data_IF_831900612213
#
_entry.id   IF_831900612213
#
_cell.length_a   1.000
_cell.length_b   1.000
_cell.length_c   1.000
_cell.angle_alpha   90.00
_cell.angle_beta   90.00
_cell.angle_gamma   90.00
#
_symmetry.space_group_name_H-M   'P 1'
#
loop_
_entity.id
_entity.type
_entity.pdbx_description
1 polymer ?
#
# COMPACT_ATOMS: atom_id res chain seq x y z
N UNK A 1 17.96 24.91 30.06
CA UNK A 1 19.11 24.91 28.96
C UNK A 1 17.99 23.88 28.62
N UNK A 2 17.54 24.81 27.27
CA UNK A 2 16.64 24.07 26.28
C UNK A 2 17.32 23.70 25.11
N UNK A 3 16.46 22.73 24.85
CA UNK A 3 17.33 21.70 23.18
C UNK A 3 16.47 20.33 23.45
N UNK A 4 15.33 20.14 22.90
CA UNK A 4 14.98 19.57 22.07
C UNK A 4 15.96 18.50 21.32
N UNK A 5 15.56 17.44 22.25
CA UNK A 5 16.18 15.88 21.50
C UNK A 5 14.60 15.85 20.61
N UNK A 6 15.08 16.10 19.38
CA UNK A 6 14.44 15.35 18.17
C UNK A 6 14.90 13.79 18.06
N UNK A 7 13.99 13.26 18.96
CA UNK A 7 13.63 11.63 19.09
C UNK A 7 13.42 11.39 17.23
N UNK A 8 13.97 11.49 16.18
CA UNK A 8 13.77 11.28 14.66
C UNK A 8 12.77 9.43 15.33
N UNK A 9 11.31 9.94 14.72
CA UNK A 9 10.07 8.66 15.10
C UNK A 9 10.82 7.65 14.63
N UNK A 10 11.81 6.36 14.44
CA UNK A 10 12.44 5.31 13.47
C UNK A 10 11.45 4.34 14.28
N UNK A 11 10.19 4.19 15.12
CA UNK A 11 9.83 3.02 15.37
C UNK A 11 10.01 1.90 14.17
N UNK A 12 10.26 0.54 14.90
CA UNK A 12 10.37 -0.11 13.69
C UNK A 12 8.83 -0.64 12.74
N UNK A 13 8.92 -0.11 11.75
CA UNK A 13 7.45 -0.29 11.25
C UNK A 13 7.37 -1.59 11.23
N UNK A 14 5.72 -1.88 12.20
CA UNK A 14 5.02 -3.48 12.18
C UNK A 14 5.53 -4.31 11.49
N UNK A 15 5.86 -5.78 12.08
CA UNK A 15 6.87 -6.43 10.63
C UNK A 15 5.11 -6.74 10.44
N UNK A 16 4.05 -7.00 10.55
CA UNK A 16 3.08 -7.27 10.20
C UNK A 16 2.59 -5.76 8.56
N UNK A 17 2.66 -4.65 9.12
CA UNK A 17 2.26 -3.76 8.46
C UNK A 17 3.38 -4.02 7.05
N UNK A 18 4.49 -3.61 7.46
CA UNK A 18 5.39 -3.77 6.03
C UNK A 18 5.71 -5.32 5.62
N UNK A 19 5.04 -6.31 5.74
CA UNK A 19 4.88 -7.50 4.82
C UNK A 19 3.67 -7.28 4.41
N UNK A 20 2.50 -6.53 4.65
CA UNK A 20 1.62 -6.24 3.58
C UNK A 20 2.01 -5.02 2.69
N UNK A 21 2.34 -3.73 2.92
CA UNK A 21 3.25 -2.99 2.03
C UNK A 21 4.06 -3.72 1.42
N UNK A 22 5.14 -4.21 1.13
CA UNK A 22 5.93 -5.15 0.80
C UNK A 22 5.23 -6.43 -0.67
N UNK A 23 3.65 -6.96 0.13
CA UNK A 23 2.78 -7.87 -0.78
C UNK A 23 2.01 -6.60 -1.49
N UNK A 24 1.69 -5.48 -1.90
CA UNK A 24 0.78 -4.31 -2.30
C UNK A 24 1.80 -4.58 -3.65
N UNK A 25 3.39 -3.86 -3.40
CA UNK A 25 4.33 -3.59 -4.55
C UNK A 25 4.51 -4.99 -5.28
N UNK A 26 4.43 -6.46 -4.82
CA UNK A 26 4.39 -7.82 -5.30
C UNK A 26 2.92 -7.73 -6.31
N UNK A 27 2.03 -7.42 -5.73
CA UNK A 27 0.86 -7.71 -6.18
C UNK A 27 0.16 -6.38 -7.41
N UNK A 28 1.24 -5.35 -7.13
CA UNK A 28 1.38 -4.14 -8.44
C UNK A 28 2.24 -4.98 -9.47
N UNK A 29 3.05 -5.56 -9.25
CA UNK A 29 4.15 -6.04 -10.14
C UNK A 29 3.83 -6.94 -11.00
N UNK A 30 2.84 -7.86 -10.35
CA UNK A 30 2.26 -9.21 -11.16
C UNK A 30 1.39 -8.60 -12.07
N UNK A 31 0.19 -7.68 -11.30
CA UNK A 31 -0.66 -7.00 -12.24
C UNK A 31 -0.17 -6.18 -13.44
N UNK A 32 0.90 -5.75 -13.94
CA UNK A 32 1.77 -5.36 -14.80
C UNK A 32 2.31 -6.48 -15.73
N UNK A 33 2.63 -7.14 -15.24
CA UNK A 33 3.63 -9.00 -15.87
C UNK A 33 2.26 -9.24 -16.38
N UNK A 34 1.01 -9.85 -15.88
CA UNK A 34 -0.06 -11.04 -16.59
C UNK A 34 -0.31 -10.28 -17.73
N UNK A 35 -0.14 -11.69 -18.90
CA UNK A 35 -0.60 -11.61 -20.11
C UNK A 35 -2.42 -11.61 -20.39
N UNK A 36 -2.95 -12.18 -19.32
CA UNK A 36 -4.45 -12.71 -18.90
C UNK A 36 -5.22 -11.96 -18.78
N UNK A 37 -6.54 -11.43 -18.93
CA UNK A 37 -7.50 -10.54 -18.12
C UNK A 37 -7.87 -11.34 -16.60
N UNK A 38 -7.81 -12.42 -16.37
CA UNK A 38 -8.18 -13.40 -15.38
C UNK A 38 -7.49 -13.35 -14.28
N UNK A 39 -6.24 -13.45 -14.91
CA UNK A 39 -4.96 -13.12 -13.71
C UNK A 39 -4.94 -11.89 -13.21
N UNK A 40 -5.01 -10.66 -13.81
CA UNK A 40 -5.13 -9.40 -13.71
C UNK A 40 -6.73 -9.45 -12.29
N UNK A 41 -7.88 -9.87 -13.06
CA UNK A 41 -8.49 -9.54 -11.62
C UNK A 41 -8.17 -10.83 -10.16
N UNK A 42 -7.87 -11.25 -10.30
CA UNK A 42 -7.20 -12.10 -8.96
C UNK A 42 -5.89 -10.87 -8.38
N UNK A 43 -5.34 -10.60 -9.22
CA UNK A 43 -4.39 -9.59 -8.06
C UNK A 43 -4.88 -8.45 -7.86
N UNK A 44 -5.99 -7.89 -9.01
CA UNK A 44 -6.59 -6.58 -8.40
C UNK A 44 -7.32 -7.11 -7.01
N UNK A 45 -8.40 -7.89 -6.53
CA UNK A 45 -8.31 -8.47 -5.51
C UNK A 45 -7.91 -8.68 -4.33
N UNK A 46 -6.77 -9.37 -4.56
CA UNK A 46 -5.23 -9.76 -3.51
C UNK A 46 -5.67 -8.23 -3.34
N UNK A 47 -4.92 -7.36 -4.18
CA UNK A 47 -4.46 -6.05 -3.86
C UNK A 47 -5.26 -5.31 -2.88
N UNK A 48 -6.60 -5.34 -2.90
CA UNK A 48 -7.65 -4.31 -2.22
C UNK A 48 -7.76 -5.35 -0.95
N UNK A 49 -7.66 -6.53 -0.68
CA UNK A 49 -7.85 -6.87 0.44
C UNK A 49 -6.81 -6.46 0.93
N UNK A 50 -5.73 -6.72 0.67
CA UNK A 50 -4.39 -5.89 1.17
C UNK A 50 -4.17 -5.08 1.92
N UNK A 51 -4.86 -4.04 1.26
CA UNK A 51 -4.95 -2.11 1.43
C UNK A 51 -5.99 -2.34 2.46
N UNK A 52 -7.17 -3.13 2.59
CA UNK A 52 -7.89 -3.03 3.83
C UNK A 52 -7.21 -3.73 4.95
N UNK A 53 -6.56 -4.54 4.68
CA UNK A 53 -6.16 -4.96 5.92
C UNK A 53 -4.85 -3.98 6.63
N UNK A 54 -4.05 -2.97 5.63
CA UNK A 54 -3.24 -1.91 6.02
C UNK A 54 -4.36 -1.00 6.67
N UNK A 55 -5.02 -0.86 6.39
CA UNK A 55 -6.35 0.44 7.07
C UNK A 55 -6.59 -0.25 8.19
N UNK A 56 -6.96 -1.12 8.11
CA UNK A 56 -7.51 -1.83 9.77
C UNK A 56 -6.10 -1.83 10.61
N UNK A 57 -4.91 -1.99 10.62
CA UNK A 57 -4.04 -1.97 11.12
C UNK A 57 -3.65 -0.20 11.73
N UNK A 58 -4.01 0.30 11.20
CA UNK A 58 -3.65 1.82 10.86
C UNK A 58 -2.95 2.64 10.18
N UNK A 59 -2.56 1.96 9.17
CA UNK A 59 -1.69 2.31 7.80
C UNK A 59 -2.19 3.73 7.18
N UNK A 60 -1.16 4.78 6.83
CA UNK A 60 -2.02 5.89 6.37
C UNK A 60 -0.56 6.70 5.81
N UNK A 61 0.13 6.29 4.88
CA UNK A 61 1.02 6.78 4.56
C UNK A 61 0.98 6.33 2.88
N UNK A 62 1.44 7.05 1.78
CA UNK A 62 0.85 7.44 0.90
C UNK A 62 2.34 6.10 -0.18
N UNK A 63 1.56 5.52 -1.28
CA UNK A 63 2.28 4.68 -1.39
C UNK A 63 3.23 4.95 -2.99
N UNK A 64 4.64 4.24 -3.14
CA UNK A 64 5.42 4.22 -4.42
C UNK A 64 4.62 4.36 -5.34
N UNK A 65 4.78 5.07 -6.20
CA UNK A 65 4.22 4.80 -7.89
C UNK A 65 4.09 3.44 -8.49
N UNK A 66 5.56 2.91 -8.03
CA UNK A 66 5.49 1.43 -8.26
C UNK A 66 4.56 0.42 -7.99
N UNK A 67 4.26 0.67 -6.47
CA UNK A 67 3.13 -0.31 -5.68
C UNK A 67 1.62 0.19 -5.86
N UNK A 68 1.53 1.27 -6.62
CA UNK A 68 -0.12 2.03 -7.03
C UNK A 68 -0.33 0.75 -8.43
N UNK A 69 -1.39 1.00 -8.08
CA UNK A 69 -2.23 0.31 -9.55
C UNK A 69 -2.75 1.54 -10.32
N UNK A 70 -2.76 1.31 -11.82
CA UNK A 70 -3.80 2.46 -12.20
C UNK A 70 -5.27 2.89 -11.69
N UNK A 71 -5.00 4.76 -11.96
CA UNK A 71 -6.27 5.24 -11.19
C UNK A 71 -7.59 4.81 -11.01
N UNK A 72 -8.45 4.08 -12.20
CA UNK A 72 -9.78 3.36 -12.00
C UNK A 72 -9.47 2.06 -11.46
N UNK A 73 -8.19 1.39 -10.96
CA UNK A 73 -8.58 0.32 -10.39
C UNK A 73 -7.95 0.48 -8.90
N UNK A 74 -7.48 1.50 -8.57
CA UNK A 74 -7.45 1.73 -6.90
C UNK A 74 -8.58 1.99 -5.87
N UNK A 75 -8.21 1.03 -4.74
CA UNK A 75 -9.43 1.35 -3.41
C UNK A 75 -9.66 2.95 -3.20
N UNK A 76 -11.06 3.04 -3.60
CA UNK A 76 -11.90 4.45 -3.63
C UNK A 76 -11.45 4.63 -2.08
N UNK A 77 -11.50 4.28 -1.23
CA UNK A 77 -10.70 4.92 0.31
C UNK A 77 -9.63 5.59 -0.10
N UNK A 78 -8.17 4.58 -0.66
CA UNK A 78 -7.27 5.28 -0.75
C UNK A 78 -7.18 6.44 -1.64
N UNK A 79 -7.88 6.27 -2.81
CA UNK A 79 -8.40 8.19 -3.68
C UNK A 79 -9.05 9.22 -2.55
N UNK A 80 -9.77 8.49 -1.70
CA UNK A 80 -10.30 9.82 -0.40
C UNK A 80 -9.39 10.05 0.31
N UNK A 81 -8.47 9.04 0.68
CA UNK A 81 -7.57 9.87 1.34
C UNK A 81 -5.98 10.82 1.15
N UNK A 82 -5.95 10.12 -0.05
CA UNK A 82 -5.06 10.90 -0.83
C UNK A 82 -5.72 11.77 -2.15
N UNK A 83 -6.07 12.87 -2.25
CA UNK A 83 -6.65 13.36 -3.38
C UNK A 83 -5.82 13.80 -3.95
N UNK A 84 -5.08 13.88 -5.53
CA UNK A 84 -4.39 14.62 -6.20
C UNK A 84 -4.25 16.23 -6.19
#
# INVERSE_FOLDING_TARGET
>A
MTSHETDEISYPVDPELRALEFRLGNLAAEYREHISPEDDEQAIREYHATMDKLYKLGWDAVLDIESELPDKLMPEEYRKRHPL
#
